data_IF_367599343072
#
_entry.id   IF_367599343072
#
_cell.length_a   1.000
_cell.length_b   1.000
_cell.length_c   1.000
_cell.angle_alpha   90.00
_cell.angle_beta   90.00
_cell.angle_gamma   90.00
#
_symmetry.space_group_name_H-M   'P 1'
#
loop_
_entity.id
_entity.type
_entity.pdbx_description
1 polymer ?
#
# COMPACT_ATOMS: atom_id res chain seq x y z
N UNK A 1 -2.25 -18.65 15.10
CA UNK A 1 -1.80 -17.76 13.70
C UNK A 1 -1.10 -17.20 13.90
N UNK A 2 0.50 -17.12 13.10
CA UNK A 2 1.48 -16.14 13.20
C UNK A 2 0.85 -14.70 12.63
N UNK A 3 0.74 -13.89 13.43
CA UNK A 3 0.45 -12.17 12.87
C UNK A 3 2.16 -11.59 11.84
N UNK A 4 1.56 -12.24 10.55
CA UNK A 4 2.54 -11.34 9.76
C UNK A 4 3.05 -10.32 9.81
N UNK A 5 4.49 -9.89 10.09
CA UNK A 5 4.90 -8.46 9.77
C UNK A 5 4.54 -7.25 8.33
N UNK A 6 4.23 -5.91 9.21
CA UNK A 6 4.38 -5.21 7.96
C UNK A 6 5.09 -5.76 6.71
N UNK A 7 6.34 -5.50 6.69
CA UNK A 7 7.53 -6.07 5.88
C UNK A 7 7.45 -7.48 5.12
N UNK A 8 6.64 -8.51 5.93
CA UNK A 8 6.23 -10.35 5.13
C UNK A 8 5.29 -9.53 4.65
N UNK A 9 4.02 -8.77 4.83
CA UNK A 9 2.92 -8.95 3.96
C UNK A 9 3.10 -7.49 2.92
N UNK A 10 4.24 -7.14 2.90
CA UNK A 10 4.26 -5.99 1.78
C UNK A 10 5.05 -6.34 0.57
N UNK A 11 6.02 -7.89 1.28
CA UNK A 11 7.01 -8.70 0.41
C UNK A 11 5.96 -9.48 -0.67
N UNK A 12 4.55 -9.92 0.39
CA UNK A 12 3.94 -10.64 -0.58
C UNK A 12 2.93 -10.11 -1.35
N UNK A 13 2.76 -8.93 -1.13
CA UNK A 13 1.71 -8.01 -2.27
C UNK A 13 2.97 -7.80 -3.64
N UNK A 14 4.27 -7.60 -3.45
CA UNK A 14 5.08 -7.62 -4.52
C UNK A 14 4.97 -8.79 -5.15
N UNK A 15 4.97 -9.96 -4.36
CA UNK A 15 4.85 -10.91 -5.38
C UNK A 15 3.59 -11.36 -6.45
N UNK A 16 2.63 -10.51 -5.61
CA UNK A 16 1.36 -10.71 -6.31
C UNK A 16 1.31 -9.71 -7.48
N UNK A 17 1.89 -9.04 -7.07
CA UNK A 17 2.02 -7.34 -8.36
C UNK A 17 2.57 -8.11 -9.37
N UNK A 18 3.42 -8.89 -9.36
CA UNK A 18 4.52 -9.13 -10.57
C UNK A 18 4.02 -10.26 -11.23
N UNK A 19 3.44 -11.32 -10.30
CA UNK A 19 2.59 -12.79 -11.07
C UNK A 19 1.90 -12.52 -12.25
N UNK A 20 0.67 -11.30 -10.97
CA UNK A 20 -0.65 -10.73 -11.97
C UNK A 20 -0.40 -10.16 -13.05
N UNK A 21 0.89 -9.28 -12.81
CA UNK A 21 0.94 -8.82 -14.43
C UNK A 21 1.69 -9.59 -15.38
N UNK A 22 2.55 -10.28 -14.92
CA UNK A 22 2.94 -10.89 -15.97
C UNK A 22 2.03 -12.20 -16.53
N UNK A 23 1.19 -12.09 -15.79
CA UNK A 23 0.13 -13.24 -16.25
C UNK A 23 -1.37 -12.60 -16.86
N UNK A 24 -1.31 -11.02 -16.81
CA UNK A 24 -2.08 -10.42 -17.92
C UNK A 24 -1.67 -9.52 -18.96
N UNK A 25 -0.65 -9.42 -18.68
CA UNK A 25 0.48 -9.94 -20.31
C UNK A 25 0.69 -10.59 -20.99
N UNK A 26 0.90 -11.72 -20.32
CA UNK A 26 0.39 -13.37 -21.30
C UNK A 26 -0.66 -13.33 -21.91
N UNK A 27 -1.76 -12.98 -21.26
CA UNK A 27 -2.81 -12.73 -22.03
C UNK A 27 -3.49 -11.68 -22.97
N UNK A 28 -2.41 -11.06 -23.03
CA UNK A 28 -2.52 -9.54 -24.34
C UNK A 28 -2.97 -8.27 -23.81
N UNK A 29 -2.96 -8.94 -22.23
CA UNK A 29 -4.13 -7.29 -21.62
C UNK A 29 -2.92 -6.30 -21.06
N UNK A 30 -2.49 -5.40 -21.66
CA UNK A 30 -1.46 -4.96 -21.35
C UNK A 30 -1.92 -3.42 -20.71
N UNK A 31 -3.20 -3.03 -20.69
CA UNK A 31 -3.31 -1.68 -19.89
C UNK A 31 -3.92 -2.12 -18.86
N UNK A 32 -4.76 -3.48 -18.64
CA UNK A 32 -4.95 -4.20 -17.48
C UNK A 32 -3.91 -4.52 -16.55
N UNK A 33 -2.92 -5.17 -17.21
CA UNK A 33 -1.69 -5.23 -16.43
C UNK A 33 -0.90 -4.03 -15.70
N UNK A 34 -0.49 -2.86 -16.38
CA UNK A 34 -0.23 -1.54 -15.87
C UNK A 34 -1.04 -1.11 -15.10
N UNK A 35 -2.78 -1.19 -14.82
CA UNK A 35 -3.42 -0.83 -13.95
C UNK A 35 -3.32 -2.01 -13.06
N UNK A 36 -3.14 -3.06 -12.73
CA UNK A 36 -3.12 -4.01 -11.92
C UNK A 36 -1.66 -3.64 -11.11
N UNK A 37 -0.54 -3.18 -11.76
CA UNK A 37 0.54 -3.09 -10.91
C UNK A 37 0.79 -1.31 -10.29
N UNK A 38 -0.30 -0.56 -10.78
CA UNK A 38 -0.03 0.45 -9.94
C UNK A 38 -1.33 0.81 -8.70
N UNK A 39 -1.90 -0.07 -8.88
CA UNK A 39 -3.07 -0.25 -7.78
C UNK A 39 -2.27 -1.05 -6.48
N UNK A 40 -1.16 -1.58 -7.12
CA UNK A 40 -0.57 -2.52 -5.46
C UNK A 40 0.59 -1.76 -5.57
N UNK A 41 1.05 -0.69 -6.11
CA UNK A 41 2.11 -0.11 -5.65
C UNK A 41 1.88 0.69 -5.02
N UNK A 42 0.47 1.69 -5.49
CA UNK A 42 -0.30 2.69 -4.81
C UNK A 42 -0.80 1.79 -2.95
N UNK A 43 -0.80 0.67 -3.02
CA UNK A 43 -1.55 -0.13 -1.93
C UNK A 43 0.24 -0.15 -0.99
N UNK A 44 1.01 -0.43 -1.51
CA UNK A 44 2.47 -0.91 -1.01
C UNK A 44 2.78 0.76 -0.23
N UNK A 45 2.71 1.87 -1.16
CA UNK A 45 2.92 3.01 -0.64
C UNK A 45 2.14 3.65 0.54
N UNK A 46 0.99 3.72 0.16
CA UNK A 46 0.07 4.14 1.03
C UNK A 46 0.40 3.28 2.34
N UNK A 47 0.39 1.89 2.45
CA UNK A 47 0.91 1.13 3.83
C UNK A 47 2.23 1.64 4.63
N UNK A 48 3.02 2.39 3.56
CA UNK A 48 4.55 2.66 4.35
C UNK A 48 4.63 4.00 4.71
N UNK A 49 3.26 4.98 4.39
CA UNK A 49 3.33 6.24 4.36
C UNK A 49 2.70 6.00 5.64
N UNK A 50 1.63 5.52 6.18
CA UNK A 50 1.05 4.97 7.22
C UNK A 50 2.01 4.93 8.27
N UNK A 51 2.45 3.75 8.04
CA UNK A 51 3.10 2.99 8.82
C UNK A 51 4.61 4.15 9.35
N UNK A 52 5.36 4.85 8.27
CA UNK A 52 6.44 6.01 8.80
C UNK A 52 5.21 6.79 10.07
N UNK A 53 4.20 7.46 9.14
CA UNK A 53 3.49 8.40 10.29
C UNK A 53 3.10 8.06 11.85
N UNK A 54 2.84 6.89 11.59
CA UNK A 54 2.56 6.00 13.07
C UNK A 54 3.63 5.58 13.56
N UNK A 55 4.85 5.51 13.12
CA UNK A 55 6.45 5.95 13.60
C UNK A 55 6.83 7.28 14.36
N UNK A 56 6.23 8.52 13.30
CA UNK A 56 6.90 9.91 13.71
C UNK A 56 5.64 10.63 14.78
N UNK A 57 4.60 9.51 14.81
CA UNK A 57 3.79 10.38 15.88
C UNK A 57 3.96 9.92 17.33
N UNK A 58 4.11 8.60 17.36
CA UNK A 58 5.31 7.58 18.39
C UNK A 58 6.04 8.64 19.16
N UNK A 59 7.15 9.09 17.97
CA UNK A 59 7.85 9.91 18.96
C UNK A 59 7.31 11.84 19.14
N UNK A 60 6.20 11.77 18.70
CA UNK A 60 5.74 12.98 19.08
C UNK A 60 5.79 14.24 17.94
N UNK A 61 6.27 13.05 16.57
CA UNK A 61 5.88 14.39 15.77
C UNK A 61 5.16 13.94 15.02
N UNK A 62 4.01 15.14 15.29
CA UNK A 62 2.57 14.78 14.21
C UNK A 62 2.24 15.45 12.81
N UNK A 63 3.39 15.98 12.57
CA UNK A 63 3.39 16.55 11.14
C UNK A 63 2.59 15.10 9.77
N UNK A 64 3.22 14.20 9.99
CA UNK A 64 3.34 13.30 8.94
C UNK A 64 2.20 12.61 8.90
N UNK A 65 1.60 12.57 10.08
CA UNK A 65 0.25 11.65 10.56
C UNK A 65 -1.18 12.26 9.85
N UNK A 66 -0.71 13.99 9.78
CA UNK A 66 -1.92 15.05 9.50
C UNK A 66 -1.75 14.49 7.55
N UNK A 67 -0.51 14.81 7.02
CA UNK A 67 -0.09 14.57 5.83
C UNK A 67 -0.30 13.45 5.48
N UNK A 68 -0.54 12.01 6.36
CA UNK A 68 -0.99 10.69 5.86
C UNK A 68 -2.51 11.00 5.80
N UNK A 69 -3.34 11.62 6.91
CA UNK A 69 -4.55 11.66 6.53
C UNK A 69 -5.44 12.19 5.38
N UNK A 70 -4.45 13.10 5.12
CA UNK A 70 -4.85 14.08 3.70
C UNK A 70 -4.72 13.38 2.39
N UNK A 71 -3.38 13.03 2.06
CA UNK A 71 -3.07 12.29 1.11
C UNK A 71 -3.64 10.99 0.55
N UNK A 72 -3.80 10.38 1.88
CA UNK A 72 -5.44 8.88 1.88
C UNK A 72 -6.34 9.40 2.27
N UNK A 73 -6.99 10.09 2.04
CA UNK A 73 -8.10 10.84 2.57
C UNK A 73 -8.64 9.78 3.66
N UNK A 74 -8.05 9.85 4.82
CA UNK A 74 -8.50 8.93 5.90
C UNK A 74 -9.75 9.31 6.52
N UNK A 75 -10.11 11.31 6.59
CA UNK A 75 -10.67 11.51 7.16
C UNK A 75 -12.27 11.38 6.77
N UNK A 76 -12.25 11.11 4.75
CA UNK A 76 -13.24 10.41 4.12
C UNK A 76 -13.63 8.87 4.64
N UNK A 77 -12.88 8.10 5.58
CA UNK A 77 -13.01 6.90 5.67
C UNK A 77 -13.89 6.94 7.19
N UNK A 78 -15.24 5.89 7.48
CA UNK A 78 -15.99 5.92 8.42
C UNK A 78 -15.18 4.37 9.07
N UNK A 79 -14.38 4.80 9.76
CA UNK A 79 -13.77 3.56 10.90
C UNK A 79 -15.02 2.67 11.29
N UNK A 80 -15.84 1.96 11.14
CA UNK A 80 -16.99 1.26 12.17
C UNK A 80 -15.86 -0.29 12.88
#
# INVERSE_FOLDING_TARGET
MTRATLTASLRALEVIRDDGAKRLRGAGMITTALAHTAIIDNAIRAALDLAYAVKAAAEGNMAPAWEAIDVLALSQMEVQ
#
